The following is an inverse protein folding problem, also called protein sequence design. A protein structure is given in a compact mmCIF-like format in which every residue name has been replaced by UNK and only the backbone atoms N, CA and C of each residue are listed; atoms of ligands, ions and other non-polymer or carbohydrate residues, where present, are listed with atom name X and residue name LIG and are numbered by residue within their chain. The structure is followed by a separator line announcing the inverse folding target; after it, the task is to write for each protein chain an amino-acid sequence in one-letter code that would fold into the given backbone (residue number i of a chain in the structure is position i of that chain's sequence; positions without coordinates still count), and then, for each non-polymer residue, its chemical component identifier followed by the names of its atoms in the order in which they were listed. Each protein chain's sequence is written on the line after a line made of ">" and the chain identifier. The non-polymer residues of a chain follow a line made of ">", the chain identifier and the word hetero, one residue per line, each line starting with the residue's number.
data_IF_440434067766
#
_entry.id   IF_440434067766
#
_cell.length_a   1.000
_cell.length_b   1.000
_cell.length_c   1.000
_cell.angle_alpha   90.00
_cell.angle_beta   90.00
_cell.angle_gamma   90.00
#
_symmetry.space_group_name_H-M   'P 1'
#
loop_
_entity.id
_entity.type
_entity.pdbx_description
1 polymer ?
#
# COMPACT_ATOMS: atom_id res chain seq x y z
N UNK A 1 7.65 -18.46 5.77
CA UNK A 1 7.29 -17.93 6.27
C UNK A 1 6.68 -16.78 5.42
N UNK A 2 5.69 -15.63 6.99
CA UNK A 2 4.97 -14.86 6.17
C UNK A 2 5.78 -13.78 5.72
N UNK A 3 5.75 -13.27 4.42
CA UNK A 3 6.36 -11.47 4.18
C UNK A 3 5.63 -10.89 4.46
N UNK A 4 6.49 -9.86 4.98
CA UNK A 4 6.31 -8.39 5.26
C UNK A 4 7.43 -7.75 4.96
N UNK A 5 7.30 -6.67 4.35
CA UNK A 5 7.96 -5.63 3.32
C UNK A 5 7.65 -4.08 2.89
N UNK A 6 8.25 -3.68 3.25
CA UNK A 6 8.50 -2.14 2.73
C UNK A 6 9.21 -1.33 1.54
N UNK A 7 9.17 -1.30 0.72
CA UNK A 7 10.35 -0.82 -0.34
C UNK A 7 9.94 0.64 -0.36
N UNK A 8 11.08 1.19 -0.47
CA UNK A 8 11.03 3.12 -0.86
C UNK A 8 11.01 3.12 -2.31
N UNK A 9 9.67 4.31 -2.86
CA UNK A 9 9.68 4.08 -4.21
C UNK A 9 10.06 5.51 -4.96
N UNK A 10 9.93 6.90 -4.00
CA UNK A 10 10.76 7.93 -3.73
C UNK A 10 10.33 8.61 -2.40
N UNK A 11 11.39 9.50 -2.35
CA UNK A 11 11.38 10.65 -0.86
C UNK A 11 11.79 11.81 -1.61
N UNK A 12 11.19 12.96 -1.28
CA UNK A 12 11.31 14.34 -1.53
C UNK A 12 11.25 15.16 -0.32
N UNK A 13 12.51 15.98 -0.44
CA UNK A 13 12.74 16.66 0.78
C UNK A 13 12.34 18.34 -0.29
N UNK A 14 11.37 18.89 0.66
CA UNK A 14 11.03 20.18 0.27
C UNK A 14 12.40 21.13 0.75
N UNK A 15 12.64 22.01 0.13
CA UNK A 15 14.20 22.82 0.46
C UNK A 15 14.21 23.86 1.35
N UNK A 16 12.64 23.87 0.90
CA UNK A 16 12.02 25.65 1.55
C UNK A 16 11.68 25.10 3.49
N UNK A 17 11.64 23.95 3.70
CA UNK A 17 11.38 23.04 4.69
C UNK A 17 11.84 21.84 4.74
N UNK A 18 13.41 22.10 5.17
CA UNK A 18 13.76 20.77 5.34
C UNK A 18 13.64 19.43 6.15
N UNK A 19 12.66 19.86 7.21
CA UNK A 19 11.97 18.99 8.45
C UNK A 19 10.72 18.25 7.36
N UNK A 20 10.17 18.84 5.86
CA UNK A 20 9.32 17.75 5.64
C UNK A 20 9.62 16.99 4.20
N UNK A 21 9.14 16.05 4.26
CA UNK A 21 9.86 14.72 3.78
C UNK A 21 9.14 14.17 3.08
N UNK A 22 8.20 14.41 2.12
CA UNK A 22 6.99 13.30 1.25
C UNK A 22 8.00 11.81 0.90
N UNK A 23 7.40 10.73 1.36
CA UNK A 23 7.94 9.44 1.09
C UNK A 23 6.49 8.90 0.54
N UNK A 24 6.87 8.28 -0.15
CA UNK A 24 6.12 7.18 -1.18
C UNK A 24 6.72 6.17 -0.82
N UNK A 25 5.91 4.80 -0.38
CA UNK A 25 6.21 3.67 -0.17
C UNK A 25 5.27 2.69 -0.81
N UNK A 26 5.87 1.26 -1.12
CA UNK A 26 5.43 0.36 -2.00
C UNK A 26 5.40 -0.89 -0.61
N UNK A 27 4.02 -1.00 0.21
CA UNK A 27 4.17 -2.02 1.31
C UNK A 27 3.58 -3.44 0.90
N UNK A 28 3.99 -4.76 1.36
CA UNK A 28 3.36 -5.90 0.95
C UNK A 28 3.30 -6.21 2.41
N UNK A 29 2.10 -6.62 2.97
CA UNK A 29 1.94 -7.20 4.25
C UNK A 29 0.41 -8.12 4.26
N UNK A 30 0.57 -9.44 4.72
CA UNK A 30 -0.91 -10.03 4.90
C UNK A 30 -2.20 -8.80 5.36
N UNK A 31 -2.88 -9.31 4.22
CA UNK A 31 -4.21 -8.97 4.48
C UNK A 31 -4.96 -8.97 5.32
N UNK A 32 -4.93 -9.69 6.29
CA UNK A 32 -5.75 -9.07 7.83
C UNK A 32 -5.20 -7.95 8.75
N UNK A 33 -4.38 -7.55 8.85
CA UNK A 33 -3.81 -6.73 9.35
C UNK A 33 -4.00 -4.66 8.78
N UNK A 34 -4.48 -5.30 7.28
CA UNK A 34 -5.04 -4.05 6.85
C UNK A 34 -5.75 -2.69 7.28
N UNK A 35 -7.11 -3.43 7.91
CA UNK A 35 -7.67 -2.73 8.63
C UNK A 35 -7.33 -1.45 10.20
N UNK A 36 -6.29 -2.40 10.25
CA UNK A 36 -5.41 -1.93 11.62
C UNK A 36 -4.43 -0.37 10.53
N UNK A 37 -4.14 -0.97 9.01
CA UNK A 37 -3.19 0.22 9.06
C UNK A 37 -4.20 1.35 8.79
N UNK A 38 -5.70 1.23 8.55
CA UNK A 38 -6.40 1.90 7.71
C UNK A 38 -7.13 3.18 8.32
N UNK A 39 -6.79 2.55 10.01
CA UNK A 39 -7.17 3.67 11.00
C UNK A 39 -6.15 5.02 10.81
N UNK A 40 -4.65 5.05 10.26
CA UNK A 40 -4.21 5.62 10.35
C UNK A 40 -4.41 6.67 9.32
N UNK A 41 -5.38 7.95 9.78
CA UNK A 41 -6.15 8.89 8.46
C UNK A 41 -4.99 9.73 7.54
N UNK A 42 -4.00 10.20 8.29
CA UNK A 42 -2.94 11.29 7.46
C UNK A 42 -2.15 10.93 6.63
N UNK A 43 -2.56 9.43 6.11
CA UNK A 43 -1.55 8.97 5.15
C UNK A 43 -2.41 8.43 3.70
N UNK A 44 -1.80 8.82 2.12
CA UNK A 44 -3.13 9.03 1.24
C UNK A 44 -2.32 7.06 1.22
N UNK A 45 -3.40 6.40 0.43
CA UNK A 45 -2.95 5.01 -0.22
C UNK A 45 -3.72 4.64 -1.19
N UNK A 46 -3.30 3.70 -2.54
CA UNK A 46 -3.88 3.03 -2.96
C UNK A 46 -3.23 1.52 -2.87
N UNK A 47 -3.93 0.58 -3.01
CA UNK A 47 -4.48 -0.83 -2.42
C UNK A 47 -4.98 -1.51 -4.02
N UNK A 48 -4.19 -3.02 -4.55
CA UNK A 48 -4.25 -3.76 -5.26
C UNK A 48 -5.77 -4.25 -4.83
N UNK A 49 -6.86 -4.07 -5.57
CA UNK A 49 -8.08 -4.56 -5.34
C UNK A 49 -7.92 -6.37 -5.65
N UNK A 50 -8.55 -6.79 -4.50
CA UNK A 50 -8.84 -8.45 -4.91
C UNK A 50 -9.73 -8.78 -5.80
N UNK A 51 -10.47 -7.79 -5.77
CA UNK A 51 -11.68 -7.59 -7.00
C UNK A 51 -11.41 -7.23 -8.54
N UNK A 52 -10.24 -6.94 -8.61
CA UNK A 52 -9.52 -6.73 -9.90
C UNK A 52 -8.56 -8.23 -10.41
N UNK A 53 -8.23 -8.75 -9.59
CA UNK A 53 -7.10 -10.16 -10.09
C UNK A 53 -7.87 -11.05 -10.43
N UNK A 54 -7.22 -12.16 -11.16
CA UNK A 54 -7.96 -13.16 -11.23
C UNK A 54 -7.93 -13.90 -10.38
N UNK A 55 -8.66 -15.08 -10.22
CA UNK A 55 -8.49 -16.19 -9.03
C UNK A 55 -7.59 -16.74 -9.43
N UNK A 56 -6.83 -17.19 -10.57
CA UNK A 56 -5.93 -17.96 -10.96
C UNK A 56 -4.92 -17.32 -9.62
N UNK A 57 -4.35 -16.01 -10.42
CA UNK A 57 -3.11 -15.21 -10.06
C UNK A 57 -3.41 -15.20 -8.23
N UNK A 58 -4.41 -14.81 -8.00
CA UNK A 58 -4.35 -14.76 -6.47
C UNK A 58 -4.01 -16.16 -5.82
N UNK A 59 -4.40 -17.15 -6.49
CA UNK A 59 -4.03 -18.59 -5.90
C UNK A 59 -2.41 -18.94 -5.80
N UNK A 60 -1.97 -18.53 -7.36
CA UNK A 60 -0.72 -18.85 -7.39
C UNK A 60 0.06 -17.77 -6.34
N UNK A 61 -0.14 -16.56 -5.95
CA UNK A 61 0.05 -15.65 -4.85
C UNK A 61 0.48 -16.24 -3.38
N UNK A 62 -1.11 -17.15 -2.82
CA UNK A 62 -1.25 -17.79 -2.20
C UNK A 62 -0.18 -18.42 -1.83
N UNK A 63 -0.06 -19.34 -2.65
CA UNK A 63 0.60 -20.82 -2.70
C UNK A 63 2.22 -20.16 -2.82
N UNK A 64 2.68 -19.30 -3.65
CA UNK A 64 4.05 -19.20 -3.19
C UNK A 64 4.53 -18.30 -1.84
N UNK A 65 3.70 -17.61 -1.07
CA UNK A 65 3.57 -16.89 0.17
C UNK A 65 2.63 -16.50 0.73
N UNK A 66 2.26 -18.06 1.46
CA UNK A 66 0.94 -17.40 2.43
C UNK A 66 1.16 -16.90 3.21
N UNK A 67 -0.12 -15.85 3.68
CA UNK A 67 -0.51 -14.93 4.46
C UNK A 67 -0.56 -15.81 5.82
N UNK A 68 0.48 -15.95 6.72
CA UNK A 68 0.40 -16.94 8.27
C UNK A 68 0.64 -16.07 9.54
N UNK A 69 0.07 -16.20 10.85
CA UNK A 69 0.55 -15.80 11.90
C UNK A 69 2.23 -15.80 12.08
N UNK A 70 2.98 -14.91 12.49
CA UNK A 70 4.38 -14.70 13.02
C UNK A 70 4.67 -15.09 14.49
N UNK A 71 3.36 -15.29 15.31
CA UNK A 71 3.30 -15.23 16.46
C UNK A 71 1.60 -15.56 16.87
N UNK A 72 1.48 -16.86 17.47
CA UNK A 72 0.37 -18.05 17.93
C UNK A 72 0.21 -17.97 19.44
N UNK A 73 -0.10 -16.64 19.73
CA UNK A 73 -0.34 -16.50 21.57
C UNK A 73 -1.42 -17.42 21.53
N UNK A 74 -1.24 -17.81 22.76
CA UNK A 74 -2.18 -18.50 23.75
C UNK A 74 -2.82 -17.66 24.50
N UNK A 75 -4.38 -18.03 24.34
CA UNK A 75 -5.58 -17.63 24.65
C UNK A 75 -5.63 -16.69 26.44
N UNK A 76 -5.62 -15.66 26.40
CA UNK A 76 -5.43 -14.97 27.81
C UNK A 76 -6.69 -13.73 27.63
N UNK A 77 -6.58 -13.31 28.83
CA UNK A 77 -7.85 -12.39 29.06
C UNK A 77 -7.83 -11.25 28.59
N UNK A 78 -8.13 -10.20 27.65
CA UNK A 78 -7.78 -8.83 27.24
C UNK A 78 -7.29 -9.28 25.36
N UNK A 79 -6.60 -8.60 25.14
CA UNK A 79 -5.98 -7.97 23.57
C UNK A 79 -4.51 -8.79 23.98
N UNK A 80 -3.98 -9.09 24.97
CA UNK A 80 -2.79 -9.27 25.12
C UNK A 80 -2.40 -10.72 24.89
N UNK A 81 -1.66 -11.44 23.99
CA UNK A 81 -1.20 -12.33 23.90
C UNK A 81 0.34 -13.33 23.76
N UNK A 82 1.13 -12.83 25.20
CA UNK A 82 2.76 -13.16 25.16
C UNK A 82 3.01 -14.20 24.76
N UNK A 83 2.46 -14.97 25.05
CA UNK A 83 3.35 -16.72 25.32
C UNK A 83 2.55 -17.74 23.85
N UNK A 84 3.63 -18.24 23.29
CA UNK A 84 3.48 -18.73 21.92
C UNK A 84 2.56 -20.33 22.85
N UNK A 85 1.19 -20.30 21.69
CA UNK A 85 0.22 -21.65 21.66
C UNK A 85 1.10 -22.59 20.80
N UNK A 86 1.52 -23.98 21.40
CA UNK A 86 2.21 -25.04 21.10
C UNK A 86 1.29 -26.12 20.73
N UNK A 87 0.17 -26.06 21.17
CA UNK A 87 -0.97 -27.11 21.09
C UNK A 87 -1.36 -27.48 19.50
N UNK A 88 -1.40 -28.82 19.84
CA UNK A 88 -1.90 -29.79 18.53
C UNK A 88 -3.26 -29.46 17.92
N UNK A 89 -3.17 -28.71 16.58
CA UNK A 89 -4.75 -28.52 16.17
C UNK A 89 -5.18 -30.07 15.58
N UNK A 90 -6.82 -30.20 16.08
CA UNK A 90 -7.64 -30.94 15.64
C UNK A 90 -8.58 -30.19 14.00
N UNK A 91 -8.20 -30.88 13.67
CA UNK A 91 -9.53 -30.55 12.21
C UNK A 91 -10.46 -31.82 11.75
N UNK A 92 -11.72 -32.06 11.33
CA UNK A 92 -12.61 -32.50 10.58
C UNK A 92 -11.86 -32.99 9.29
N UNK A 93 -12.00 -34.53 8.60
CA UNK A 93 -11.49 -34.61 7.28
C UNK A 93 -12.80 -35.15 7.12
N UNK A 94 -12.92 -35.89 5.61
CA UNK A 94 -13.95 -36.68 4.93
C UNK A 94 -14.38 -37.89 5.85
N UNK A 95 -15.19 -38.21 5.66
CA UNK A 95 -15.87 -39.32 6.43
C UNK A 95 -15.97 -39.36 7.81
N UNK A 96 -15.76 -38.31 9.07
CA UNK A 96 -15.62 -38.21 10.30
C UNK A 96 -14.72 -38.84 10.82
N UNK A 97 -13.54 -38.57 10.01
CA UNK A 97 -12.48 -38.74 10.63
C UNK A 97 -11.10 -37.56 10.86
N UNK A 98 -10.62 -37.66 12.27
CA UNK A 98 -9.94 -36.38 12.52
C UNK A 98 -8.96 -36.12 12.05
N UNK A 99 -8.37 -35.36 11.83
CA UNK A 99 -6.69 -34.90 11.27
C UNK A 99 -6.20 -34.35 12.61
N UNK A 100 -4.80 -34.37 12.81
CA UNK A 100 -4.03 -33.75 13.73
C UNK A 100 -2.74 -33.08 13.36
N UNK A 101 -2.39 -31.93 13.91
CA UNK A 101 -0.95 -31.32 13.70
C UNK A 101 -0.68 -30.49 14.11
N UNK A 102 0.62 -29.37 13.60
CA UNK A 102 1.12 -28.46 14.36
C UNK A 102 -0.21 -27.19 14.12
N UNK A 103 0.04 -26.11 14.55
CA UNK A 103 -1.14 -24.36 14.47
C UNK A 103 -0.49 -24.66 12.57
N UNK A 104 0.73 -24.61 12.23
CA UNK A 104 0.98 -24.14 10.69
C UNK A 104 0.73 -25.08 9.78
N UNK A 105 0.61 -26.50 10.01
CA UNK A 105 -0.23 -27.51 9.36
C UNK A 105 -1.76 -27.41 9.18
N UNK A 106 -1.80 -27.33 10.17
CA UNK A 106 -3.85 -26.99 10.35
C UNK A 106 -4.35 -25.51 9.55
N UNK A 107 -3.00 -24.35 9.59
CA UNK A 107 -3.23 -23.52 8.93
C UNK A 107 -3.53 -23.91 7.50
N UNK A 108 -2.19 -24.48 6.62
CA UNK A 108 -1.88 -24.70 5.46
C UNK A 108 -3.02 -25.53 4.76
N UNK A 109 -3.58 -26.24 6.07
CA UNK A 109 -4.81 -27.27 5.96
C UNK A 109 -6.09 -26.39 5.13
N UNK A 110 -6.38 -25.40 6.60
CA UNK A 110 -7.36 -24.37 6.28
C UNK A 110 -7.45 -23.28 4.85
N UNK A 111 -6.03 -23.07 4.30
CA UNK A 111 -5.95 -22.52 3.30
C UNK A 111 -6.30 -23.41 1.71
N UNK A 112 -5.55 -24.82 2.28
CA UNK A 112 -5.97 -25.54 0.90
C UNK A 112 -7.16 -26.17 0.55
N UNK A 113 -8.03 -26.38 1.61
CA UNK A 113 -9.55 -26.48 1.76
C UNK A 113 -9.98 -24.97 0.92
N UNK A 114 -9.78 -23.92 1.37
CA UNK A 114 -10.48 -22.59 0.92
C UNK A 114 -10.06 -22.33 -0.75
N UNK A 115 -8.83 -23.26 -1.24
CA UNK A 115 -8.37 -22.46 -2.50
C UNK A 115 -9.06 -24.29 -3.30
N UNK A 116 -9.44 -25.23 -2.61
CA UNK A 116 -10.55 -26.13 -3.20
C UNK A 116 -11.69 -25.87 -3.71
N UNK A 117 -12.52 -25.44 -2.85
CA UNK A 117 -13.53 -24.97 -2.52
C UNK A 117 -13.61 -23.52 -4.09
N UNK A 118 -12.69 -22.26 -3.68
CA UNK A 118 -12.63 -21.56 -5.02
C UNK A 118 -12.75 -21.83 -5.79
N UNK A 119 -11.64 -22.68 -6.31
CA UNK A 119 -11.45 -23.30 -7.30
C UNK A 119 -13.12 -23.96 -8.07
N UNK A 120 -13.89 -24.72 -6.82
CA UNK A 120 -15.18 -25.30 -7.16
C UNK A 120 -16.22 -23.82 -7.72
N UNK A 121 -15.98 -23.15 -6.81
CA UNK A 121 -16.79 -21.76 -7.28
C UNK A 121 -16.45 -21.42 -8.65
N UNK A 122 -14.91 -21.11 -9.09
CA UNK A 122 -14.47 -20.71 -10.35
C UNK A 122 -15.48 -21.65 -11.65
N UNK A 123 -15.12 -22.76 -11.43
CA UNK A 123 -15.84 -23.72 -12.30
C UNK A 123 -17.11 -23.17 -12.36
N UNK A 124 -17.72 -23.24 -11.19
CA UNK A 124 -19.54 -22.93 -11.24
C UNK A 124 -19.88 -21.52 -12.32
N UNK A 125 -18.66 -20.95 -12.25
CA UNK A 125 -18.99 -19.87 -12.92
C UNK A 125 -19.68 -18.12 -12.02
N UNK A 126 -18.84 -18.54 -10.57
CA UNK A 126 -19.10 -17.30 -9.96
C UNK A 126 -17.99 -15.81 -9.89
N UNK A 127 -18.56 -15.13 -9.77
CA UNK A 127 -17.45 -13.87 -10.23
C UNK A 127 -16.24 -13.53 -9.14
N UNK A 128 -15.22 -13.60 -9.60
CA UNK A 128 -14.00 -13.53 -9.36
C UNK A 128 -14.23 -12.56 -7.57
N UNK A 129 -15.10 -11.44 -7.28
CA UNK A 129 -15.37 -10.58 -6.29
C UNK A 129 -16.07 -11.21 -5.26
N UNK A 130 -16.37 -12.50 -5.55
CA UNK A 130 -17.13 -13.35 -4.18
C UNK A 130 -15.67 -14.40 -3.95
N UNK A 131 -15.44 -15.49 -5.35
CA UNK A 131 -14.26 -15.94 -5.03
C UNK A 131 -13.57 -15.79 -3.79
N UNK A 132 -12.90 -14.46 -4.51
CA UNK A 132 -11.37 -14.03 -3.81
C UNK A 132 -11.69 -13.27 -2.15
N UNK A 133 -12.96 -13.39 -1.78
CA UNK A 133 -13.22 -13.48 -0.51
C UNK A 133 -13.24 -14.39 0.44
N UNK A 134 -13.31 -15.55 -0.38
CA UNK A 134 -13.06 -17.24 0.48
C UNK A 134 -11.58 -17.12 1.15
N UNK A 135 -10.73 -16.37 0.46
CA UNK A 135 -9.38 -16.63 0.17
C UNK A 135 -8.55 -15.25 1.16
N UNK A 136 -9.28 -14.21 1.52
CA UNK A 136 -8.76 -13.18 2.41
C UNK A 136 -8.20 -13.33 2.96
N UNK A 137 -8.18 -14.58 4.73
CA UNK A 137 -7.23 -14.81 5.31
C UNK A 137 -5.92 -15.57 4.72
N UNK A 138 -5.35 -16.15 3.47
CA UNK A 138 -4.34 -16.05 3.41
C UNK A 138 -3.74 -15.62 2.35
N UNK A 139 -3.85 -14.39 2.23
CA UNK A 139 -3.81 -13.47 1.05
C UNK A 139 -2.56 -12.50 1.91
N UNK A 140 -2.02 -12.11 1.00
CA UNK A 140 -1.01 -10.75 1.39
C UNK A 140 -1.90 -9.86 0.61
N UNK A 141 -1.44 -8.10 0.37
CA UNK A 141 -2.40 -7.14 0.14
C UNK A 141 -1.28 -6.25 -0.33
N UNK A 142 -0.96 -5.91 -1.64
CA UNK A 142 0.38 -4.63 -1.68
C UNK A 142 -0.73 -3.39 -1.96
N UNK A 143 0.48 -2.13 -0.81
CA UNK A 143 -0.58 -1.06 -0.81
C UNK A 143 1.09 0.44 -1.22
N UNK A 144 0.50 1.13 -1.96
CA UNK A 144 1.42 2.14 -2.26
C UNK A 144 0.77 3.15 -1.08
N UNK A 145 1.67 3.59 -0.54
CA UNK A 145 1.11 4.60 0.68
C UNK A 145 1.95 5.84 0.51
N UNK A 146 1.72 7.23 0.80
CA UNK A 146 2.22 8.23 0.77
C UNK A 146 2.03 9.02 1.94
N UNK A 147 3.12 9.89 2.66
CA UNK A 147 2.95 10.88 3.88
C UNK A 147 3.92 11.34 4.16
N UNK A 148 3.62 12.42 4.68
CA UNK A 148 4.65 13.55 5.02
C UNK A 148 4.92 13.57 6.97
N UNK A 149 4.42 12.89 7.50
CA UNK A 149 3.75 12.73 8.48
C UNK A 149 3.69 11.16 8.97
N UNK A 150 4.70 10.38 10.02
CA UNK A 150 5.29 8.98 10.14
C UNK A 150 5.05 8.68 11.70
N UNK A 151 5.24 10.07 12.45
CA UNK A 151 5.42 9.79 13.56
C UNK A 151 4.56 9.06 14.24
N UNK A 152 3.24 9.71 14.79
CA UNK A 152 2.22 8.44 14.95
C UNK A 152 1.95 7.49 14.54
N UNK A 153 2.07 6.99 13.55
CA UNK A 153 2.13 5.60 13.08
C UNK A 153 2.83 4.85 13.77
N UNK A 154 4.55 5.09 13.92
CA UNK A 154 5.61 4.78 14.02
C UNK A 154 5.49 4.41 15.54
N UNK A 155 5.17 5.38 16.42
CA UNK A 155 4.62 5.66 17.96
C UNK A 155 3.47 4.24 18.03
N UNK A 156 2.47 4.13 17.54
CA UNK A 156 1.88 3.25 18.13
C UNK A 156 2.14 1.96 17.47
N UNK A 157 2.54 1.52 16.26
CA UNK A 157 2.86 0.54 15.48
C UNK A 157 4.13 -0.01 15.70
N UNK A 158 5.44 0.33 16.02
CA UNK A 158 6.35 0.00 16.77
C UNK A 158 6.41 0.13 17.94
N UNK A 159 5.77 -0.69 18.60
CA UNK A 159 5.57 -0.28 20.28
C UNK A 159 5.52 -2.11 20.34
N UNK A 160 5.94 -2.50 21.49
CA UNK A 160 5.90 -3.87 22.06
C UNK A 160 4.67 -4.67 22.29
N UNK A 161 3.50 -3.91 22.37
CA UNK A 161 1.91 -3.96 22.34
C UNK A 161 1.21 -4.11 21.04
N UNK A 162 1.56 -3.77 20.15
CA UNK A 162 0.85 -3.55 18.88
C UNK A 162 1.00 -5.32 18.42
N UNK A 163 -0.11 -5.53 17.39
CA UNK A 163 0.23 -6.42 16.64
C UNK A 163 1.03 -7.02 15.81
N UNK A 164 1.78 -7.92 16.49
CA UNK A 164 2.98 -9.00 15.94
C UNK A 164 3.17 -8.16 13.83
N UNK A 165 2.08 -8.07 13.68
CA UNK A 165 2.97 -8.36 11.80
C UNK A 165 2.43 -6.67 11.38
N UNK A 166 1.56 -6.23 12.14
CA UNK A 166 1.75 -4.26 11.75
C UNK A 166 2.90 -3.34 12.58
N UNK A 167 3.66 -4.53 13.85
CA UNK A 167 4.57 -4.20 14.18
C UNK A 167 5.81 -4.46 13.30
N UNK A 168 6.32 -5.70 12.83
CA UNK A 168 6.98 -6.08 12.12
C UNK A 168 6.99 -4.92 10.67
N UNK A 169 5.65 -4.43 10.08
CA UNK A 169 5.41 -3.33 9.14
C UNK A 169 5.90 -2.32 9.31
N UNK A 170 5.46 -1.59 10.78
CA UNK A 170 6.24 -0.44 11.17
C UNK A 170 7.56 -0.69 11.12
N UNK A 171 8.31 -1.34 11.40
CA UNK A 171 9.80 -1.63 11.64
C UNK A 171 10.85 -1.76 10.48
N UNK A 172 9.69 -2.38 9.29
CA UNK A 172 10.39 -2.27 7.88
C UNK A 172 10.17 -0.44 7.20
N UNK A 173 8.71 -0.05 7.70
CA UNK A 173 8.72 1.65 7.22
C UNK A 173 10.04 2.04 8.06
N UNK A 174 10.10 2.19 9.03
CA UNK A 174 11.32 2.70 9.90
C UNK A 174 12.43 2.92 9.24
N UNK A 175 12.75 1.54 8.48
CA UNK A 175 14.49 1.17 7.96
C UNK A 175 14.64 2.02 6.66
N UNK A 176 13.20 1.88 6.08
CA UNK A 176 12.82 3.00 4.56
C UNK A 176 13.00 4.66 5.15
N UNK A 177 12.77 5.05 6.23
CA UNK A 177 12.14 6.07 6.41
C UNK A 177 14.07 6.94 7.42
N UNK A 178 14.32 6.05 8.14
CA UNK A 178 15.80 6.46 8.24
C UNK A 178 16.69 6.07 7.31
N UNK A 179 16.53 5.49 5.91
CA UNK A 179 17.38 5.58 4.39
C UNK A 179 17.65 6.72 4.16
N UNK A 180 18.63 7.79 4.48
CA UNK A 180 18.76 8.96 4.00
C UNK A 180 19.39 8.87 2.53
N UNK A 181 19.96 8.30 2.10
CA UNK A 181 20.46 8.02 0.55
C UNK A 181 19.19 7.78 -0.02
N UNK A 182 18.06 7.50 -0.08
CA UNK A 182 16.78 7.78 -0.57
C UNK A 182 16.24 9.03 -1.02
N UNK A 183 16.98 10.17 -0.45
CA UNK A 183 16.14 11.55 0.21
C UNK A 183 17.29 12.39 -1.57
N UNK A 184 15.82 12.93 -1.80
CA UNK A 184 16.19 14.03 -3.60
C UNK A 184 15.43 15.13 -2.94
N UNK A 185 15.95 16.07 -3.10
CA UNK A 185 15.88 17.65 -2.47
C UNK A 185 14.92 18.15 -3.26
N UNK A 186 13.86 18.95 -3.50
CA UNK A 186 13.29 19.05 -4.58
C UNK A 186 12.80 20.69 -4.34
N UNK A 187 13.33 21.88 -5.21
CA UNK A 187 13.20 23.50 -5.10
C UNK A 187 11.58 23.09 -5.02
N UNK A 188 10.82 24.41 -4.74
CA UNK A 188 9.34 24.95 -4.65
C UNK A 188 9.11 25.07 -5.98
N UNK A 189 8.38 24.58 -6.50
CA UNK A 189 7.74 24.13 -8.28
C UNK A 189 8.19 22.75 -8.39
N UNK A 190 8.91 22.27 -8.37
CA UNK A 190 9.94 20.81 -8.55
C UNK A 190 8.73 19.58 -7.63
N UNK A 191 8.96 18.58 -9.33
CA UNK A 191 7.96 17.80 -8.50
C UNK A 191 7.76 16.23 -8.02
N UNK A 192 7.38 15.72 -7.11
CA UNK A 192 7.61 14.57 -6.47
C UNK A 192 6.48 13.36 -7.36
N UNK A 193 7.23 12.77 -8.41
CA UNK A 193 6.65 11.60 -9.36
C UNK A 193 7.14 10.27 -9.00
N UNK A 194 6.06 9.95 -8.54
CA UNK A 194 6.74 8.14 -7.84
C UNK A 194 6.14 7.85 -8.81
N UNK A 195 7.08 6.58 -9.24
CA UNK A 195 7.05 5.15 -10.29
C UNK A 195 7.52 6.23 -11.86
N UNK A 196 8.17 7.13 -11.65
CA UNK A 196 9.16 7.87 -13.00
C UNK A 196 10.58 7.25 -12.76
N UNK A 197 11.24 7.30 -13.77
CA UNK A 197 12.53 7.03 -13.90
C UNK A 197 13.14 8.34 -13.99
N UNK A 198 14.79 8.27 -13.89
CA UNK A 198 15.30 9.45 -13.78
C UNK A 198 15.53 9.78 -15.51
N UNK A 199 15.68 8.58 -16.54
CA UNK A 199 15.72 8.26 -18.11
C UNK A 199 13.96 9.50 -18.30
N UNK A 200 12.87 8.68 -17.67
CA UNK A 200 11.58 9.32 -18.19
C UNK A 200 11.32 11.09 -17.93
N UNK A 201 12.61 11.32 -16.60
CA UNK A 201 12.51 12.65 -16.41
C UNK A 201 13.23 13.33 -17.48
N UNK A 202 14.35 12.76 -18.05
CA UNK A 202 15.68 13.98 -18.78
C UNK A 202 14.94 14.12 -20.29
N UNK A 203 13.80 12.87 -20.66
CA UNK A 203 13.12 12.50 -22.01
C UNK A 203 12.58 14.16 -22.38
N UNK A 204 13.10 14.38 -23.10
CA UNK A 204 12.80 15.95 -24.24
C UNK A 204 11.61 15.49 -24.89
N UNK A 205 10.85 14.25 -24.85
CA UNK A 205 10.04 13.47 -25.58
C UNK A 205 8.61 13.98 -24.44
N UNK A 206 8.49 14.15 -23.18
CA UNK A 206 7.56 14.02 -21.95
C UNK A 206 8.01 15.70 -21.96
N UNK A 207 6.85 15.92 -21.66
CA UNK A 207 6.46 17.68 -21.04
C UNK A 207 6.17 17.16 -18.97
N UNK A 208 5.99 18.08 -18.23
CA UNK A 208 5.72 17.88 -16.80
C UNK A 208 4.45 17.48 -16.67
N UNK A 209 3.56 17.85 -17.55
CA UNK A 209 1.76 17.29 -17.66
C UNK A 209 1.49 15.68 -17.74
N UNK A 210 2.79 15.48 -18.78
CA UNK A 210 3.06 13.73 -19.63
C UNK A 210 3.69 13.29 -18.30
N UNK A 211 4.38 13.35 -17.42
CA UNK A 211 4.91 12.88 -16.38
C UNK A 211 4.16 12.59 -15.32
N UNK A 212 2.97 13.40 -15.00
CA UNK A 212 1.95 13.72 -14.46
C UNK A 212 1.28 12.20 -13.99
N UNK A 213 0.47 12.55 -15.66
CA UNK A 213 -0.45 11.67 -15.46
C UNK A 213 0.64 10.14 -15.96
N UNK A 214 1.46 9.69 -16.67
CA UNK A 214 2.10 8.47 -16.30
C UNK A 214 2.68 8.03 -14.81
N UNK A 215 3.07 8.91 -13.64
CA UNK A 215 3.24 8.92 -12.17
C UNK A 215 1.79 8.31 -11.49
N UNK A 216 0.75 9.21 -11.84
CA UNK A 216 -0.59 8.78 -11.51
C UNK A 216 -1.35 7.58 -11.83
N UNK A 217 -1.17 7.28 -13.26
CA UNK A 217 -1.43 5.87 -13.36
C UNK A 217 -0.81 4.51 -13.46
N UNK A 218 0.51 4.79 -13.18
CA UNK A 218 1.70 3.85 -12.10
C UNK A 218 1.02 3.86 -10.55
N UNK A 219 0.91 5.03 -9.65
CA UNK A 219 0.20 4.81 -8.65
C UNK A 219 -0.99 4.26 -8.52
N UNK A 220 -1.74 4.35 -9.21
CA UNK A 220 -3.13 3.86 -9.92
C UNK A 220 -3.26 2.46 -9.64
N UNK A 221 -2.05 1.58 -10.11
CA UNK A 221 -1.48 0.26 -10.28
C UNK A 221 -0.74 -0.54 -9.40
N UNK A 222 -0.67 0.30 -8.98
CA UNK A 222 1.06 0.27 -7.62
C UNK A 222 2.31 0.00 -7.94
N UNK A 223 2.37 -0.19 -9.79
CA UNK A 223 3.56 -0.71 -10.15
C UNK A 223 3.52 0.01 -11.66
N UNK A 224 5.05 -0.06 -12.08
CA UNK A 224 5.13 0.11 -14.03
C UNK A 224 4.54 -0.47 -14.73
N UNK A 225 3.85 -1.80 -14.56
CA UNK A 225 2.96 -2.74 -15.16
C UNK A 225 1.59 -2.16 -15.06
N UNK A 226 0.61 -2.43 -15.79
CA UNK A 226 -1.01 -2.74 -15.70
C UNK A 226 -1.06 -3.80 -14.83
N UNK A 227 -2.40 -4.11 -14.34
CA UNK A 227 -2.91 -5.32 -13.41
C UNK A 227 -2.74 -6.62 -14.15
N UNK A 228 -2.91 -6.68 -15.66
CA UNK A 228 -3.01 -7.26 -16.40
C UNK A 228 -1.44 -8.00 -17.01
N UNK A 229 -0.72 -7.41 -16.17
CA UNK A 229 0.52 -7.38 -16.60
C UNK A 229 1.54 -6.58 -18.02
N UNK A 230 0.67 -5.96 -18.41
CA UNK A 230 1.42 -5.50 -19.70
C UNK A 230 1.93 -4.22 -19.35
N UNK A 231 3.44 -3.68 -19.85
CA UNK A 231 3.75 -2.69 -19.19
C UNK A 231 3.21 -1.40 -19.58
N UNK A 232 3.49 -0.45 -18.64
CA UNK A 232 2.33 0.63 -18.78
C UNK A 232 3.39 1.99 -19.55
N UNK A 233 2.96 1.74 -20.86
CA UNK A 233 3.20 2.81 -21.57
C UNK A 233 2.93 4.20 -21.53
N UNK A 234 3.26 5.41 -22.06
CA UNK A 234 2.22 6.86 -21.97
C UNK A 234 1.01 6.84 -22.52
N UNK A 235 0.67 5.93 -23.55
CA UNK A 235 -0.57 5.81 -23.85
C UNK A 235 -1.24 5.29 -23.00
N UNK A 236 -0.99 4.02 -22.74
CA UNK A 236 -1.63 3.30 -21.66
C UNK A 236 -1.72 4.26 -20.08
N UNK A 237 -0.88 4.61 -20.04
CA UNK A 237 -1.17 5.45 -18.92
C UNK A 237 -1.83 6.77 -18.83
N UNK A 238 -2.06 7.45 -20.03
CA UNK A 238 -3.05 8.45 -20.52
C UNK A 238 -4.20 8.02 -20.27
N UNK A 239 -5.08 6.86 -21.20
CA UNK A 239 -6.08 6.67 -20.94
C UNK A 239 -7.08 6.19 -19.87
N UNK A 240 -5.81 5.58 -18.62
CA UNK A 240 -5.97 5.22 -16.91
C UNK A 240 -5.96 7.13 -16.81
N UNK A 241 -5.24 7.61 -16.95
CA UNK A 241 -5.93 8.93 -16.06
C UNK A 241 -6.88 9.63 -16.65
N UNK A 242 -7.02 10.05 -17.73
CA UNK A 242 -8.24 10.44 -18.06
C UNK A 242 -9.76 9.33 -17.76
N UNK A 243 -9.70 8.27 -17.63
CA UNK A 243 -10.64 7.20 -16.42
C UNK A 243 -10.71 8.09 -15.50
N UNK A 244 -9.59 8.28 -14.92
CA UNK A 244 -9.55 8.21 -13.15
C UNK A 244 -10.21 9.82 -12.92
N UNK A 245 -9.69 10.31 -14.22
CA UNK A 245 -10.14 12.16 -13.99
C UNK A 245 -11.79 12.27 -14.58
N UNK A 246 -12.20 11.53 -15.29
CA UNK A 246 -13.68 11.89 -15.45
C UNK A 246 -14.56 11.40 -14.02
N UNK A 247 -16.08 11.79 -14.13
CA UNK A 247 -16.99 11.74 -12.73
C UNK A 247 -17.58 10.13 -12.69
N UNK A 248 -17.75 9.57 -11.72
CA UNK A 248 -17.35 9.92 -10.33
C UNK A 248 -15.30 9.72 -10.07
N UNK A 249 -14.60 10.93 -10.25
CA UNK A 249 -13.35 11.33 -9.90
C UNK A 249 -12.74 9.84 -9.12
N UNK A 250 -12.29 9.37 -9.59
CA UNK A 250 -11.44 8.43 -8.84
C UNK A 250 -10.08 9.13 -7.99
N UNK A 251 -10.40 9.91 -7.16
CA UNK A 251 -8.75 10.69 -7.01
C UNK A 251 -7.68 10.06 -6.28
N UNK A 252 -8.22 8.95 -5.38
CA UNK A 252 -6.72 8.49 -4.69
C UNK A 252 -4.99 8.66 -5.31
N UNK A 253 -5.56 8.29 -6.77
CA UNK A 253 -3.88 8.11 -7.18
C UNK A 253 -3.42 9.22 -7.80
N UNK A 254 -3.97 10.45 -7.66
CA UNK A 254 -3.52 12.12 -8.00
C UNK A 254 -2.93 12.51 -6.48
N UNK A 255 -3.68 11.54 -5.71
CA UNK A 255 -2.69 12.45 -4.01
C UNK A 255 -1.43 12.19 -4.16
N UNK A 256 -0.88 10.93 -4.29
CA UNK A 256 0.69 10.74 -4.36
C UNK A 256 1.69 11.31 -5.08
N UNK A 257 0.96 11.95 -6.40
CA UNK A 257 1.77 13.18 -7.17
C UNK A 257 1.30 14.35 -6.87
N UNK A 258 2.79 15.16 -6.12
CA UNK A 258 2.56 16.34 -5.34
C UNK A 258 3.99 17.05 -5.62
N UNK A 259 3.58 18.61 -5.33
CA UNK A 259 4.74 19.51 -6.17
C UNK A 259 5.26 20.34 -4.52
N UNK A 260 6.25 20.46 -4.57
CA UNK A 260 6.80 20.97 -3.33
C UNK A 260 6.55 22.59 -2.89
N UNK A 261 6.03 23.21 -2.20
CA UNK A 261 5.34 24.42 -1.86
C UNK A 261 6.60 25.48 -1.36
N UNK A 262 6.46 26.38 -1.74
CA UNK A 262 7.40 27.34 -1.34
C UNK A 262 6.86 27.84 0.41
N UNK A 263 7.89 28.05 1.25
CA UNK A 263 7.75 28.54 2.57
C UNK A 263 8.21 29.96 2.57
N UNK A 264 7.51 30.86 3.34
CA UNK A 264 8.20 32.45 3.47
C UNK A 264 8.00 32.90 4.35
N UNK A 265 9.03 33.25 4.77
CA UNK A 265 8.90 34.58 6.03
C UNK A 265 8.13 35.21 6.20
N UNK A 266 6.89 35.55 6.36
CA UNK A 266 6.46 36.83 6.33
C UNK A 266 6.13 37.57 8.13
N UNK A 267 5.70 38.89 7.63
CA UNK A 267 5.33 39.54 9.28
C UNK A 267 4.85 38.89 10.04
N UNK A 268 3.88 37.79 9.71
CA UNK A 268 3.04 37.25 10.71
C UNK A 268 3.67 35.83 10.89
N UNK A 269 4.60 35.45 10.68
CA UNK A 269 5.74 34.35 10.60
C UNK A 269 5.29 33.39 9.38
N UNK A 270 5.88 32.10 9.86
CA UNK A 270 6.00 31.47 8.32
C UNK A 270 4.64 30.89 7.82
N UNK A 271 4.53 31.48 6.46
CA UNK A 271 3.33 30.38 5.80
C UNK A 271 3.78 29.87 4.53
N UNK A 272 2.60 28.89 4.17
CA UNK A 272 3.23 28.79 2.86
C UNK A 272 2.37 29.12 1.76
N UNK A 273 2.73 29.31 0.50
CA UNK A 273 2.03 29.81 -0.41
C UNK A 273 0.86 29.57 -0.85
N UNK A 274 0.72 27.99 -0.81
CA UNK A 274 -0.52 27.18 -1.09
C UNK A 274 -0.75 26.31 -0.37
N UNK A 275 -1.15 26.84 1.11
CA UNK A 275 -1.52 26.01 2.26
C UNK A 275 -2.96 24.75 2.30
N UNK A 276 -3.99 25.10 1.07
CA UNK A 276 -5.04 24.83 1.00
C UNK A 276 -5.20 23.46 0.16
N UNK A 277 -4.16 23.53 -0.81
CA UNK A 277 -3.56 22.17 -1.65
C UNK A 277 -2.97 21.06 -1.03
N UNK A 278 -2.32 21.47 0.44
CA UNK A 278 -1.56 20.68 1.04
C UNK A 278 -2.17 19.07 1.43
N UNK A 279 -3.79 19.19 1.14
CA UNK A 279 -4.27 17.69 1.95
C UNK A 279 -3.88 17.68 3.03
N UNK A 280 -3.09 16.45 3.18
CA UNK A 280 -2.23 15.53 4.12
C UNK A 280 -0.99 15.64 4.17
N UNK A 281 -0.39 16.38 2.83
CA UNK A 281 1.09 16.58 2.72
C UNK A 281 1.36 18.13 3.27
N UNK A 282 1.96 17.73 4.63
CA UNK A 282 2.40 19.25 4.87
C UNK A 282 3.69 19.83 4.16
N UNK A 283 3.28 20.81 3.61
CA UNK A 283 4.97 21.17 2.90
C UNK A 283 4.37 20.92 1.24
N UNK A 284 3.60 19.96 0.74
CA UNK A 284 3.63 19.75 -0.62
C UNK A 284 2.11 20.08 -0.82
N UNK A 285 1.97 20.48 -2.49
CA UNK A 285 0.73 21.13 -2.85
C UNK A 285 0.64 19.45 -3.62
N UNK A 286 -0.78 19.00 -2.78
CA UNK A 286 -1.38 17.71 -3.77
C UNK A 286 -2.20 18.09 -5.60
N UNK A 287 -1.44 17.27 -6.35
CA UNK A 287 -2.47 17.06 -7.57
C UNK A 287 -3.46 16.98 -7.42
N UNK A 288 -4.75 16.14 -6.72
CA UNK A 288 -5.90 16.07 -6.39
C UNK A 288 -6.49 17.33 -5.86
N UNK A 289 -5.82 18.04 -5.14
CA UNK A 289 -6.12 19.70 -4.66
C UNK A 289 -5.93 20.71 -5.47
N UNK A 290 -4.84 20.50 -6.10
CA UNK A 290 -4.73 21.48 -7.78
C UNK A 290 -5.78 20.89 -8.44
N UNK A 291 -6.63 20.12 -8.90
CA UNK A 291 -7.54 19.75 -9.79
C UNK A 291 -8.63 19.92 -8.78
N UNK A 292 -9.12 19.58 -8.19
CA UNK A 292 -10.40 19.84 -7.07
C UNK A 292 -10.52 21.41 -6.55
N UNK A 293 -9.76 22.17 -7.05
CA UNK A 293 -9.75 23.55 -6.68
C UNK A 293 -9.97 24.49 -7.89
N UNK A 294 -9.76 23.78 -9.09
CA UNK A 294 -9.86 24.14 -10.54
C UNK A 294 -11.04 23.81 -10.98
N UNK A 295 -12.04 22.96 -10.64
CA UNK A 295 -13.15 22.70 -10.99
C UNK A 295 -14.42 23.24 -10.70
#
# INVERSE_FOLDING_TARGET
>A
MTTISAKTILRSRNVSAPNKVLSTLLLRYPRFIHAEFMTHRTMSRNAASSRAIPVKKMIDDILADTAMPIHWGAAQKGMQADIECEEWVAWSTEYGREGYGTRESAWLKARDNAIQIAEGFERAGYHKQVINRLLEPFMHITVLVSATEWDNFLELRDHKDAEPHIQMLAREIRKCLEDKSTVRDLSPGEWHLPFISEEETCSVALNSSDLQKLSVARCASTSYKTTDGFDMTFERAEAIYDKLHTKPFHASPFEHVAQADERRDTWRGRTWDFPIEHGNFVGFRQLRRQLELQA
#
